data_IF_822945985229
#
_entry.id   IF_822945985229
#
_cell.length_a   1.000
_cell.length_b   1.000
_cell.length_c   1.000
_cell.angle_alpha   90.00
_cell.angle_beta   90.00
_cell.angle_gamma   90.00
#
_symmetry.space_group_name_H-M   'P 1'
#
loop_
_entity.id
_entity.type
_entity.pdbx_description
1 polymer ?
#
# COMPACT_ATOMS: atom_id res chain seq x y z
N UNK A 1 -62.14 -51.24 -38.62
CA UNK A 1 -61.23 -52.14 -37.84
C UNK A 1 -59.80 -51.60 -38.33
N UNK A 2 -59.95 -51.45 -39.84
CA UNK A 2 -58.33 -51.09 -40.42
C UNK A 2 -58.07 -49.21 -40.05
N UNK A 3 -59.34 -48.27 -40.08
CA UNK A 3 -58.73 -47.20 -39.70
C UNK A 3 -58.81 -46.46 -38.11
N UNK A 4 -59.24 -47.15 -37.03
CA UNK A 4 -59.14 -47.69 -35.64
C UNK A 4 -57.54 -47.93 -35.51
N UNK A 5 -56.96 -49.15 -36.38
CA UNK A 5 -55.79 -49.68 -35.90
C UNK A 5 -54.13 -48.00 -36.02
N UNK A 6 -54.98 -47.61 -37.50
CA UNK A 6 -53.89 -46.54 -37.41
C UNK A 6 -53.89 -45.49 -36.57
N UNK A 7 -55.63 -45.46 -35.97
CA UNK A 7 -55.43 -44.24 -35.40
C UNK A 7 -54.61 -44.22 -33.99
N UNK A 8 -54.73 -45.50 -33.62
CA UNK A 8 -53.99 -46.35 -32.07
C UNK A 8 -52.99 -45.88 -32.25
N UNK A 9 -51.57 -46.47 -33.85
CA UNK A 9 -50.45 -46.06 -33.50
C UNK A 9 -50.16 -44.53 -33.49
N UNK A 10 -50.83 -43.77 -34.47
CA UNK A 10 -50.62 -41.89 -34.00
C UNK A 10 -50.59 -41.88 -32.44
N UNK A 11 -51.45 -41.95 -31.87
CA UNK A 11 -51.48 -41.84 -30.65
C UNK A 11 -50.79 -42.49 -29.59
N UNK A 12 -50.10 -43.62 -30.09
CA UNK A 12 -48.94 -44.26 -29.38
C UNK A 12 -47.52 -43.26 -29.54
N UNK A 13 -47.31 -42.94 -30.49
CA UNK A 13 -46.26 -42.27 -31.68
C UNK A 13 -45.89 -40.91 -30.61
N UNK A 14 -47.67 -40.21 -30.16
CA UNK A 14 -47.29 -38.70 -29.81
C UNK A 14 -46.96 -39.10 -27.86
N UNK A 15 -47.51 -40.32 -27.81
CA UNK A 15 -47.78 -40.73 -26.43
C UNK A 15 -46.06 -40.50 -25.91
N UNK A 16 -45.15 -41.50 -26.68
CA UNK A 16 -43.76 -41.72 -26.80
C UNK A 16 -43.17 -40.26 -26.66
N UNK A 17 -43.90 -39.40 -27.55
CA UNK A 17 -42.55 -38.45 -27.85
C UNK A 17 -42.99 -37.54 -26.83
N UNK A 18 -44.48 -37.17 -26.29
CA UNK A 18 -44.37 -36.41 -24.76
C UNK A 18 -43.98 -37.25 -23.59
N UNK A 19 -43.71 -38.65 -23.54
CA UNK A 19 -42.60 -39.09 -21.94
C UNK A 19 -41.18 -38.39 -22.35
N UNK A 20 -40.62 -38.51 -24.00
CA UNK A 20 -39.27 -37.59 -24.08
C UNK A 20 -39.21 -36.90 -23.54
N UNK A 21 -40.07 -35.14 -24.33
CA UNK A 21 -40.01 -34.45 -23.97
C UNK A 21 -39.85 -33.94 -22.51
N UNK A 22 -41.48 -34.47 -21.28
CA UNK A 22 -41.20 -34.61 -20.05
C UNK A 22 -39.90 -35.30 -19.70
N UNK A 23 -39.40 -36.16 -19.92
CA UNK A 23 -37.87 -36.48 -19.21
C UNK A 23 -36.76 -35.47 -19.59
N UNK A 24 -36.65 -34.98 -20.85
CA UNK A 24 -35.78 -33.87 -20.60
C UNK A 24 -35.94 -32.50 -20.47
N UNK A 25 -36.89 -32.72 -19.81
CA UNK A 25 -37.34 -31.10 -19.32
C UNK A 25 -37.28 -31.22 -17.61
N UNK A 26 -37.27 -32.48 -17.66
CA UNK A 26 -36.94 -33.28 -15.83
C UNK A 26 -35.58 -32.87 -15.70
N UNK A 27 -34.98 -33.73 -16.37
CA UNK A 27 -33.46 -33.64 -16.68
C UNK A 27 -33.01 -32.02 -16.85
N UNK A 28 -33.31 -30.83 -17.24
CA UNK A 28 -32.70 -29.55 -17.42
C UNK A 28 -33.15 -28.98 -15.95
N UNK A 29 -34.35 -29.50 -15.65
CA UNK A 29 -35.19 -28.74 -14.05
C UNK A 29 -33.97 -29.53 -12.86
N UNK A 30 -33.03 -30.66 -13.49
CA UNK A 30 -32.51 -31.33 -12.79
C UNK A 30 -31.30 -30.40 -12.54
N UNK A 31 -30.93 -30.29 -13.50
CA UNK A 31 -29.45 -29.40 -13.72
C UNK A 31 -29.63 -28.40 -13.05
N UNK A 32 -30.57 -27.65 -13.62
CA UNK A 32 -30.65 -25.90 -13.39
C UNK A 32 -30.62 -25.79 -11.74
N UNK A 33 -31.47 -27.00 -11.06
CA UNK A 33 -31.67 -27.11 -9.85
C UNK A 33 -30.04 -27.27 -9.09
N UNK A 34 -29.20 -28.30 -9.63
CA UNK A 34 -27.44 -28.48 -9.09
C UNK A 34 -27.03 -27.11 -9.37
N UNK A 35 -27.32 -26.64 -10.04
CA UNK A 35 -26.38 -25.04 -10.66
C UNK A 35 -26.66 -23.88 -9.56
N UNK A 36 -27.78 -23.99 -9.31
CA UNK A 36 -28.46 -23.42 -7.88
C UNK A 36 -28.18 -23.70 -7.15
N UNK A 37 -27.68 -24.73 -6.24
CA UNK A 37 -27.40 -24.87 -5.15
C UNK A 37 -25.56 -24.87 -4.91
N UNK A 38 -25.20 -25.08 -5.83
CA UNK A 38 -23.39 -24.36 -6.26
C UNK A 38 -23.51 -23.39 -5.90
N UNK A 39 -24.53 -22.08 -6.79
CA UNK A 39 -24.01 -20.89 -6.55
C UNK A 39 -24.88 -20.44 -5.18
N UNK A 40 -25.53 -21.14 -4.73
CA UNK A 40 -25.80 -20.58 -2.99
C UNK A 40 -24.54 -20.90 -2.51
N UNK A 41 -23.99 -21.95 -2.36
CA UNK A 41 -22.71 -22.19 -2.05
C UNK A 41 -22.01 -21.18 -1.88
N UNK A 42 -21.77 -21.04 -3.41
CA UNK A 42 -20.52 -19.82 -3.66
C UNK A 42 -21.11 -18.30 -2.76
N UNK A 43 -22.18 -17.81 -3.07
CA UNK A 43 -22.91 -16.75 -2.22
C UNK A 43 -23.01 -17.11 -0.71
N UNK A 44 -22.81 -18.23 -0.11
CA UNK A 44 -22.50 -18.16 1.03
C UNK A 44 -21.57 -18.07 1.79
N UNK A 45 -20.49 -18.61 1.02
CA UNK A 45 -18.69 -18.40 1.12
C UNK A 45 -18.45 -17.25 0.89
N UNK A 46 -18.94 -17.02 0.13
CA UNK A 46 -18.64 -14.89 -0.25
C UNK A 46 -19.19 -14.08 0.61
N UNK A 47 -20.41 -14.41 1.47
CA UNK A 47 -21.00 -13.72 2.51
C UNK A 47 -20.18 -13.74 3.02
N UNK A 48 -19.89 -15.02 3.89
CA UNK A 48 -18.73 -15.11 5.16
C UNK A 48 -17.43 -14.39 4.90
N UNK A 49 -16.49 -14.49 3.91
CA UNK A 49 -15.95 -13.52 3.43
C UNK A 49 -16.08 -12.09 3.77
N UNK A 50 -16.90 -11.46 3.42
CA UNK A 50 -17.40 -9.90 3.50
C UNK A 50 -17.89 -9.98 4.82
N UNK A 51 -17.95 -10.54 5.76
CA UNK A 51 -18.37 -10.29 6.97
C UNK A 51 -17.05 -10.40 8.24
N UNK A 52 -16.30 -11.59 7.46
CA UNK A 52 -14.81 -11.31 7.57
C UNK A 52 -14.18 -10.45 7.53
N UNK A 53 -14.21 -10.10 6.51
CA UNK A 53 -13.04 -8.33 6.20
C UNK A 53 -13.56 -7.40 6.60
N UNK A 54 -14.96 -7.31 6.86
CA UNK A 54 -15.68 -5.84 7.47
C UNK A 54 -15.14 -6.20 9.74
N UNK A 55 -15.23 -7.57 10.26
CA UNK A 55 -14.67 -7.30 11.38
C UNK A 55 -13.07 -6.82 11.35
N UNK A 56 -12.26 -7.38 10.51
CA UNK A 56 -10.95 -6.87 10.61
C UNK A 56 -11.31 -5.52 10.28
N UNK A 57 -11.61 -5.12 9.68
CA UNK A 57 -12.08 -3.34 8.66
C UNK A 57 -11.88 -2.85 10.55
N UNK A 58 -12.98 -3.16 10.87
CA UNK A 58 -13.66 -2.15 12.32
C UNK A 58 -12.54 -3.07 13.43
N UNK A 59 -11.99 -3.63 13.17
CA UNK A 59 -10.58 -3.68 14.37
C UNK A 59 -9.66 -3.21 14.55
N UNK A 60 -9.39 -3.26 12.90
CA UNK A 60 -7.88 -2.18 12.50
C UNK A 60 -8.60 -0.50 12.82
N UNK A 61 -9.83 -0.24 12.33
CA UNK A 61 -10.34 1.16 13.16
C UNK A 61 -10.51 1.29 14.12
N UNK A 62 -10.68 0.40 15.08
CA UNK A 62 -10.33 0.70 16.61
C UNK A 62 -9.20 0.74 16.91
N UNK A 63 -7.97 0.08 16.64
CA UNK A 63 -6.29 0.61 17.08
C UNK A 63 -5.91 1.52 16.20
N UNK A 64 -6.39 2.53 15.00
CA UNK A 64 -5.74 3.72 14.43
C UNK A 64 -6.53 4.52 15.73
N UNK A 65 -7.49 4.65 16.14
CA UNK A 65 -7.88 5.51 17.05
C UNK A 65 -7.48 5.44 18.45
N UNK A 66 -7.01 4.41 19.10
CA UNK A 66 -5.52 4.33 19.91
C UNK A 66 -4.63 5.10 19.79
N UNK A 67 -4.16 4.87 18.85
CA UNK A 67 -2.66 5.05 18.49
C UNK A 67 -2.84 6.75 18.06
N UNK A 68 -3.96 7.29 17.29
CA UNK A 68 -4.18 8.54 17.65
C UNK A 68 -4.27 9.34 19.05
N UNK A 69 -5.08 8.72 19.65
CA UNK A 69 -5.29 8.93 21.05
C UNK A 69 -3.94 9.15 21.63
N UNK A 70 -3.11 8.12 21.43
CA UNK A 70 -1.35 8.00 21.86
C UNK A 70 -0.42 8.86 21.43
N UNK A 71 -0.63 9.32 20.02
CA UNK A 71 0.16 10.47 19.45
C UNK A 71 -0.40 11.70 20.33
N UNK A 72 -1.67 11.39 20.41
CA UNK A 72 -1.97 13.19 21.14
C UNK A 72 -1.96 13.67 22.50
N UNK A 73 -1.50 12.17 23.13
CA UNK A 73 -0.68 12.46 24.67
C UNK A 73 0.42 12.77 24.51
N UNK A 74 1.83 12.07 23.94
CA UNK A 74 3.17 12.02 23.37
C UNK A 74 2.91 13.58 22.98
N UNK A 75 2.19 13.99 21.80
CA UNK A 75 2.41 15.62 21.66
C UNK A 75 2.62 16.79 22.33
N UNK A 76 1.05 16.39 23.49
CA UNK A 76 0.94 17.37 24.59
C UNK A 76 2.23 17.20 25.71
N UNK A 77 3.08 16.36 25.83
CA UNK A 77 3.62 16.02 26.61
C UNK A 77 5.04 16.89 26.23
N UNK A 78 5.09 16.62 25.10
CA UNK A 78 6.95 17.15 24.28
C UNK A 78 6.40 18.79 24.45
N UNK A 79 5.10 19.45 24.13
CA UNK A 79 4.70 20.85 24.50
C UNK A 79 4.82 21.20 25.84
N UNK A 80 4.52 20.13 26.74
CA UNK A 80 5.20 21.06 27.78
C UNK A 80 6.33 20.75 28.36
N UNK A 81 7.14 19.45 27.90
CA UNK A 81 8.75 19.65 27.92
C UNK A 81 9.46 20.84 27.27
N UNK A 82 8.78 21.24 26.30
CA UNK A 82 9.39 22.52 25.91
C UNK A 82 9.47 23.50 26.40
N UNK A 83 8.11 23.71 27.05
CA UNK A 83 7.46 24.95 27.95
C UNK A 83 8.52 25.11 28.98
N UNK A 84 8.62 23.84 29.80
CA UNK A 84 9.35 24.01 30.70
C UNK A 84 10.91 23.96 30.63
N UNK A 85 11.29 23.71 29.32
CA UNK A 85 12.92 24.07 28.80
C UNK A 85 12.69 25.53 28.53
N UNK A 86 12.06 26.14 28.49
CA UNK A 86 12.09 27.81 28.00
C UNK A 86 11.84 28.53 29.17
N UNK A 87 10.93 28.26 30.58
CA UNK A 87 11.31 28.89 31.96
C UNK A 87 12.39 28.75 32.48
N UNK A 88 12.94 27.02 32.26
CA UNK A 88 14.53 27.08 33.11
C UNK A 88 15.06 27.87 32.14
N UNK A 89 15.47 28.19 31.21
CA UNK A 89 16.32 29.07 30.23
C UNK A 89 15.95 30.32 31.21
N UNK A 90 15.12 31.32 31.40
CA UNK A 90 14.81 32.34 31.62
C UNK A 90 14.62 32.52 32.72
N UNK A 91 14.67 31.94 33.67
CA UNK A 91 15.06 31.79 35.43
C UNK A 91 16.52 31.89 35.76
N UNK A 92 17.28 30.90 34.64
CA UNK A 92 18.97 31.47 34.36
C UNK A 92 19.10 32.51 34.33
N UNK A 93 18.68 33.70 33.32
CA UNK A 93 18.69 34.69 32.37
C UNK A 93 18.37 35.86 33.89
N UNK A 94 17.30 35.65 34.54
CA UNK A 94 17.19 36.38 35.62
C UNK A 94 17.77 36.67 36.88
N UNK A 95 18.62 35.88 37.03
CA UNK A 95 19.96 35.54 37.90
C UNK A 95 20.86 36.72 38.18
N UNK A 96 20.72 37.38 38.02
CA UNK A 96 22.30 38.71 38.34
C UNK A 96 21.59 39.79 39.27
N UNK A 97 21.91 40.10 40.34
CA UNK A 97 21.21 41.20 41.39
C UNK A 97 22.32 42.75 40.95
N UNK A 98 22.07 43.24 41.25
CA UNK A 98 22.84 44.82 40.74
C UNK A 98 24.58 44.91 41.26
N UNK A 99 25.09 45.63 40.03
CA UNK A 99 26.27 45.97 40.29
C UNK A 99 27.57 45.87 39.18
N UNK A 100 27.89 47.45 38.76
CA UNK A 100 28.86 47.52 37.97
C UNK A 100 29.52 47.43 36.34
N UNK A 101 28.43 48.21 35.86
CA UNK A 101 29.50 49.32 34.44
C UNK A 101 30.77 49.12 34.24
N UNK A 102 30.75 48.73 33.45
CA UNK A 102 31.73 49.46 31.76
C UNK A 102 30.89 50.05 30.80
N UNK A 103 30.93 50.91 30.10
CA UNK A 103 30.11 51.51 29.00
C UNK A 103 31.35 51.50 27.92
N UNK A 104 30.76 50.73 26.49
CA UNK A 104 32.04 50.79 25.38
C UNK A 104 31.25 51.11 24.06
N UNK A 105 30.96 51.99 23.34
CA UNK A 105 30.58 51.83 22.10
C UNK A 105 29.76 51.58 21.51
N UNK A 106 28.41 53.03 21.48
CA UNK A 106 27.63 52.98 20.41
C UNK A 106 27.87 52.73 19.23
N UNK A 107 26.92 52.28 18.41
CA UNK A 107 26.49 53.15 17.28
C UNK A 107 25.22 51.84 16.31
N UNK A 108 24.45 51.96 16.58
CA UNK A 108 23.46 52.16 15.28
C UNK A 108 23.24 50.96 14.34
N UNK A 109 21.88 50.09 14.69
CA UNK A 109 21.14 50.05 13.09
C UNK A 109 21.51 49.99 12.51
N UNK A 110 20.90 48.60 11.76
CA UNK A 110 19.92 48.50 10.08
C UNK A 110 21.47 48.33 9.44
N UNK A 111 20.78 47.61 8.73
CA UNK A 111 20.47 46.97 7.01
C UNK A 111 19.40 45.67 7.33
N UNK A 112 18.27 45.80 7.00
CA UNK A 112 17.26 44.70 6.34
C UNK A 112 17.95 44.00 5.02
N UNK A 113 18.30 42.41 5.35
CA UNK A 113 18.80 42.09 4.08
C UNK A 113 18.97 40.60 4.71
N UNK A 114 18.31 39.84 5.10
CA UNK A 114 18.24 38.24 5.30
C UNK A 114 17.77 37.36 4.16
N UNK A 115 18.34 37.46 2.69
CA UNK A 115 17.92 36.86 1.70
C UNK A 115 18.48 35.22 1.79
N UNK A 116 18.13 34.12 1.84
CA UNK A 116 18.43 33.27 1.88
C UNK A 116 19.57 32.33 2.84
N UNK A 117 18.96 31.54 3.17
CA UNK A 117 20.44 30.58 3.98
C UNK A 117 20.87 29.82 2.69
N UNK A 118 21.76 30.40 2.00
CA UNK A 118 22.71 29.45 0.87
C UNK A 118 23.39 28.28 1.92
N UNK A 119 22.66 27.62 2.55
CA UNK A 119 23.53 25.98 2.99
C UNK A 119 24.17 25.61 1.61
N UNK A 120 25.25 26.03 1.30
CA UNK A 120 26.46 24.96 0.26
C UNK A 120 27.19 24.55 0.82
N UNK A 121 26.90 23.20 2.83
CA UNK A 121 27.45 22.77 3.07
C UNK A 121 27.68 21.36 2.58
N UNK A 122 28.38 21.44 1.30
CA UNK A 122 28.88 20.09 0.69
C UNK A 122 29.68 19.86 1.62
N UNK A 123 29.36 18.68 2.55
CA UNK A 123 29.61 17.40 3.68
C UNK A 123 29.29 16.85 2.80
N UNK A 124 29.57 15.63 2.22
CA UNK A 124 29.74 14.14 1.81
C UNK A 124 28.45 13.98 2.65
N UNK A 125 27.33 14.11 2.55
CA UNK A 125 26.14 13.07 2.60
C UNK A 125 26.48 11.85 2.36
N UNK A 126 26.84 10.70 3.81
CA UNK A 126 27.20 9.41 3.58
C UNK A 126 26.15 8.44 2.57
N UNK A 127 26.92 8.23 1.41
CA UNK A 127 25.31 8.17 0.59
C UNK A 127 24.83 6.60 1.47
N UNK A 128 23.73 6.52 1.12
CA UNK A 128 22.72 5.09 0.62
C UNK A 128 23.78 4.24 -0.35
N UNK A 129 24.81 4.59 -0.49
CA UNK A 129 25.74 4.14 -1.00
C UNK A 129 26.22 2.90 -0.55
N UNK A 130 26.27 2.71 0.89
CA UNK A 130 26.52 1.17 1.96
C UNK A 130 25.98 0.57 2.14
N UNK A 131 24.33 0.63 0.98
CA UNK A 131 23.46 -0.37 0.70
C UNK A 131 23.61 -1.79 -0.23
N UNK A 132 24.61 -1.37 -0.82
CA UNK A 132 25.28 -1.90 -2.08
C UNK A 132 25.82 -3.10 -1.25
N UNK A 133 26.26 -3.35 -0.23
CA UNK A 133 26.62 -4.61 -0.02
C UNK A 133 25.51 -5.76 -1.11
N UNK A 134 25.88 -6.80 -1.79
CA UNK A 134 25.27 -7.47 -2.45
C UNK A 134 23.65 -7.87 -1.70
N UNK A 135 24.25 -8.69 -0.40
CA UNK A 135 23.22 -8.39 0.62
C UNK A 135 21.60 -7.66 0.41
N UNK A 136 21.90 -6.78 0.82
CA UNK A 136 21.24 -5.64 1.00
C UNK A 136 20.33 -5.65 -0.42
N UNK A 137 20.79 -4.82 -1.19
CA UNK A 137 19.85 -5.04 -2.81
C UNK A 137 19.19 -6.10 -2.57
N UNK A 138 19.87 -7.53 -3.03
CA UNK A 138 18.84 -9.09 -2.79
C UNK A 138 17.54 -9.12 -1.52
N UNK A 139 17.69 -8.43 -0.24
CA UNK A 139 16.95 -8.11 0.14
C UNK A 139 15.57 -7.44 -0.34
N UNK A 140 16.46 -6.28 -0.81
CA UNK A 140 15.48 -5.16 -0.43
C UNK A 140 14.00 -5.79 -2.46
N UNK A 141 15.04 -6.58 -2.63
CA UNK A 141 14.39 -6.92 -4.36
C UNK A 141 13.19 -7.67 -3.89
N UNK A 142 13.73 -9.03 -2.71
CA UNK A 142 12.74 -9.59 -1.84
C UNK A 142 11.32 -9.29 -1.45
N UNK A 143 11.62 -7.80 -0.90
CA UNK A 143 10.35 -6.99 0.20
C UNK A 143 9.25 -6.79 -0.90
N UNK A 144 9.94 -6.48 -2.42
CA UNK A 144 9.01 -6.46 -3.68
C UNK A 144 7.83 -7.51 -3.51
N UNK A 145 7.77 -8.77 -2.95
CA UNK A 145 6.75 -9.53 -3.17
C UNK A 145 6.50 -9.66 -1.77
N UNK A 146 6.60 -9.29 -0.57
CA UNK A 146 6.14 -8.69 0.52
C UNK A 146 4.64 -9.34 0.53
N UNK A 147 3.90 -9.83 1.69
CA UNK A 147 2.61 -10.36 1.82
C UNK A 147 1.81 -8.68 1.86
N UNK A 148 2.62 -8.41 3.03
CA UNK A 148 2.16 -6.70 3.46
C UNK A 148 2.12 -5.57 2.29
N UNK A 149 1.34 -5.14 2.37
CA UNK A 149 0.67 -4.06 1.69
C UNK A 149 2.20 -2.77 1.65
N UNK A 150 1.85 -2.34 2.80
CA UNK A 150 2.45 -1.00 3.44
C UNK A 150 4.17 -1.42 3.12
N UNK A 151 4.98 -2.88 3.30
CA UNK A 151 5.91 -3.04 3.04
C UNK A 151 6.56 -3.11 1.65
N UNK A 152 5.52 -3.51 0.75
CA UNK A 152 5.65 -3.20 -0.64
C UNK A 152 5.95 -1.95 -1.45
N UNK A 153 5.06 -1.35 -0.74
CA UNK A 153 5.05 0.39 -1.03
C UNK A 153 6.58 0.72 -1.02
N UNK A 154 6.59 0.61 0.13
CA UNK A 154 8.16 1.03 1.09
C UNK A 154 9.29 0.84 -0.04
N UNK A 155 9.52 -0.87 0.16
CA UNK A 155 10.18 -1.53 -1.20
C UNK A 155 10.45 -1.00 -2.41
N UNK A 156 9.09 -0.97 -2.98
CA UNK A 156 9.19 -0.09 -4.46
C UNK A 156 9.95 1.40 -4.48
N UNK A 157 9.32 2.10 -3.36
CA UNK A 157 9.85 3.44 -2.92
C UNK A 157 11.32 3.74 -3.33
N UNK A 158 11.94 2.57 -2.37
CA UNK A 158 13.33 2.42 -1.99
C UNK A 158 14.36 2.13 -3.39
N UNK A 159 13.81 0.83 -4.02
CA UNK A 159 14.34 0.65 -5.12
C UNK A 159 13.86 2.02 -6.45
N UNK A 160 13.04 2.58 -6.65
CA UNK A 160 13.18 3.80 -7.28
C UNK A 160 13.76 4.66 -7.09
N UNK A 161 14.22 5.37 -5.58
CA UNK A 161 15.16 6.04 -5.35
C UNK A 161 16.79 5.40 -5.68
N UNK A 162 16.94 4.55 -5.31
CA UNK A 162 18.03 3.60 -5.74
C UNK A 162 18.49 3.86 -7.28
N UNK A 163 17.50 4.01 -8.01
CA UNK A 163 17.70 3.49 -9.51
C UNK A 163 17.83 5.04 -10.00
N UNK A 164 17.42 5.83 -9.50
CA UNK A 164 17.66 7.44 -9.71
C UNK A 164 18.95 7.90 -9.42
N UNK A 165 20.25 7.50 -9.59
CA UNK A 165 21.26 7.14 -9.00
C UNK A 165 21.93 6.21 -10.71
N UNK A 166 22.73 6.93 -11.55
CA UNK A 166 23.31 5.84 -12.46
C UNK A 166 24.19 4.91 -12.06
N UNK A 167 24.94 5.21 -11.13
CA UNK A 167 26.25 4.46 -10.47
C UNK A 167 25.03 2.69 -10.00
N UNK A 168 23.72 3.02 -9.56
CA UNK A 168 23.22 1.76 -9.39
C UNK A 168 22.13 1.17 -10.14
N UNK A 169 21.82 1.49 -11.74
CA UNK A 169 21.09 1.13 -12.25
C UNK A 169 21.99 -0.53 -12.83
N UNK A 170 23.45 -0.86 -13.32
CA UNK A 170 23.58 -2.06 -13.48
C UNK A 170 23.37 -2.69 -12.63
N UNK A 171 23.65 -2.51 -11.22
CA UNK A 171 23.60 -3.44 -9.83
C UNK A 171 22.46 -4.04 -10.30
N UNK A 172 21.11 -3.17 -9.46
CA UNK A 172 19.83 -3.16 -9.70
C UNK A 172 19.24 -3.96 -11.05
N UNK A 173 19.85 -3.97 -12.05
CA UNK A 173 19.47 -4.52 -13.48
C UNK A 173 20.36 -6.76 -13.15
N UNK A 174 21.54 -6.61 -12.37
CA UNK A 174 22.09 -8.10 -12.72
C UNK A 174 21.38 -8.59 -11.41
N UNK A 175 21.28 -7.87 -10.20
CA UNK A 175 20.05 -8.47 -9.29
C UNK A 175 19.22 -8.27 -9.62
N UNK A 176 18.72 -8.55 -10.99
CA UNK A 176 17.48 -9.15 -11.33
C UNK A 176 16.24 -8.22 -10.77
N UNK A 177 16.42 -7.21 -10.55
CA UNK A 177 15.68 -5.69 -10.19
C UNK A 177 14.87 -5.63 -11.59
N UNK A 178 14.75 -5.70 -12.52
CA UNK A 178 13.77 -5.05 -13.46
C UNK A 178 12.79 -6.46 -13.80
N UNK A 179 13.32 -7.72 -13.34
CA UNK A 179 12.52 -8.57 -13.49
C UNK A 179 11.50 -8.59 -12.69
N UNK A 180 11.61 -8.68 -11.51
CA UNK A 180 10.97 -8.24 -9.96
C UNK A 180 9.91 -6.52 -10.08
N UNK A 181 10.11 -5.54 -10.62
CA UNK A 181 9.45 -4.79 -11.01
C UNK A 181 8.47 -4.94 -12.05
N UNK A 182 8.62 -5.26 -13.12
CA UNK A 182 7.76 -6.14 -14.09
C UNK A 182 6.91 -7.20 -13.47
N UNK A 183 7.17 -8.12 -12.67
CA UNK A 183 6.38 -8.61 -12.00
C UNK A 183 5.23 -7.75 -11.27
N UNK A 184 5.84 -7.28 -10.56
CA UNK A 184 5.19 -6.24 -9.38
C UNK A 184 3.88 -5.42 -10.35
N UNK A 185 4.31 -4.55 -11.63
CA UNK A 185 3.50 -4.14 -12.37
C UNK A 185 2.71 -4.75 -13.26
N UNK A 186 2.38 -6.27 -12.95
CA UNK A 186 1.71 -7.22 -13.41
C UNK A 186 0.53 -8.05 -12.27
N UNK A 187 1.30 -7.69 -11.34
CA UNK A 187 0.39 -8.25 -9.62
C UNK A 187 -0.25 -7.27 -9.27
N UNK A 188 0.19 -5.96 -8.96
CA UNK A 188 -0.75 -4.97 -8.49
C UNK A 188 -1.44 -4.75 -9.12
N UNK A 189 -2.47 -4.45 -8.02
CA UNK A 189 -3.81 -4.02 -8.11
C UNK A 189 -3.70 -2.16 -7.93
N UNK A 190 -2.62 -2.06 -7.07
CA UNK A 190 -2.52 -0.43 -6.31
C UNK A 190 -1.72 0.18 -7.24
N UNK A 191 -2.13 1.28 -7.71
CA UNK A 191 -2.24 2.61 -8.32
C UNK A 191 -0.72 3.06 -7.90
N UNK A 192 -0.64 3.07 -7.00
CA UNK A 192 0.58 3.74 -6.34
C UNK A 192 2.04 3.05 -6.47
N UNK A 193 1.75 1.72 -6.37
CA UNK A 193 2.64 0.90 -6.67
C UNK A 193 2.80 0.65 -8.09
N UNK A 194 1.72 0.81 -9.02
CA UNK A 194 2.57 0.59 -10.26
C UNK A 194 3.13 1.89 -10.96
N UNK A 195 2.58 3.18 -10.52
CA UNK A 195 3.39 4.60 -10.61
C UNK A 195 4.72 4.02 -10.24
N UNK A 196 4.86 4.29 -8.88
CA UNK A 196 6.09 4.37 -8.27
C UNK A 196 7.07 3.12 -9.56
N UNK A 197 6.49 1.64 -9.50
CA UNK A 197 7.14 1.00 -10.18
C UNK A 197 7.38 1.22 -12.01
N UNK A 198 6.77 1.53 -12.10
CA UNK A 198 7.20 2.52 -13.71
C UNK A 198 8.49 3.71 -13.85
N UNK A 199 7.80 4.49 -12.43
CA UNK A 199 9.29 5.50 -12.54
C UNK A 199 10.63 4.41 -12.40
N UNK A 200 10.76 3.83 -11.41
CA UNK A 200 12.09 2.96 -11.03
C UNK A 200 12.15 2.50 -12.53
N UNK A 201 11.24 2.13 -12.88
CA UNK A 201 12.06 1.19 -14.62
C UNK A 201 12.69 2.48 -16.04
N UNK A 202 11.77 3.75 -15.77
CA UNK A 202 11.88 4.65 -16.34
C UNK A 202 13.59 5.12 -16.28
N UNK A 203 13.52 5.29 -14.49
CA UNK A 203 14.98 5.30 -14.32
C UNK A 203 15.93 4.61 -15.03
N UNK A 204 16.06 3.15 -14.99
CA UNK A 204 16.47 1.98 -15.16
C UNK A 204 16.80 1.95 -16.45
N UNK A 205 16.16 2.61 -17.95
CA UNK A 205 16.06 2.89 -18.49
C UNK A 205 17.00 3.99 -19.37
N UNK A 206 17.42 4.85 -18.40
CA UNK A 206 17.96 6.07 -18.47
C UNK A 206 19.59 5.76 -19.09
N UNK A 207 20.01 4.42 -18.29
CA UNK A 207 21.64 3.90 -18.99
C UNK A 207 21.57 3.75 -19.93
#
# INVERSE_FOLDING_TARGET
>A
IKEESTSNGDVQDLLQNEKMLRQSAEDESNDLKNQLSHWKKMEATATAEVVRLRRMLDTEASQKDKLEEEIAVLKSQLMQLSLDADETRMSLDTGDGPGKIFPGLDSLMSHSRNSQPREQSNGPKAPVAKLFEQVGLQKILSLLESEEPDVRVHAVKVVANLAAEEANQEKIVEAGGLTSLLMLLRSSEDETIRRVAAGAIANLAMN
#
